data_IF_400832466567
#
_entry.id   IF_400832466567
#
_cell.length_a   1.000
_cell.length_b   1.000
_cell.length_c   1.000
_cell.angle_alpha   90.00
_cell.angle_beta   90.00
_cell.angle_gamma   90.00
#
_symmetry.space_group_name_H-M   'P 1'
#
loop_
_entity.id
_entity.type
_entity.pdbx_description
1 polymer ?
#
# COMPACT_ATOMS: atom_id res chain seq x y z
N UNK A 1 50.98 -41.38 -0.29
CA UNK A 1 50.30 -41.26 -1.01
C UNK A 1 48.78 -40.68 -0.89
N UNK A 2 47.82 -39.88 -1.06
CA UNK A 2 46.78 -39.96 -0.61
C UNK A 2 46.05 -39.58 0.74
N UNK A 3 45.24 -39.06 1.13
CA UNK A 3 44.67 -37.47 0.28
C UNK A 3 43.84 -36.94 1.66
N UNK A 4 44.19 -36.33 2.43
CA UNK A 4 43.74 -35.72 3.74
C UNK A 4 42.52 -34.85 2.57
N UNK A 5 41.08 -34.78 2.56
CA UNK A 5 40.00 -34.23 2.01
C UNK A 5 40.41 -33.08 3.17
N UNK A 6 40.46 -31.77 2.57
CA UNK A 6 40.39 -30.58 3.32
C UNK A 6 39.17 -30.63 2.21
N UNK A 7 38.05 -30.66 3.52
CA UNK A 7 36.88 -29.63 3.03
C UNK A 7 36.68 -28.42 3.52
N UNK A 8 37.12 -27.58 1.90
CA UNK A 8 37.34 -26.23 2.41
C UNK A 8 36.01 -26.07 2.02
N UNK A 9 35.25 -25.72 3.24
CA UNK A 9 34.07 -25.03 3.19
C UNK A 9 34.46 -23.27 2.75
N UNK A 10 33.74 -23.39 1.62
CA UNK A 10 33.62 -22.10 1.08
C UNK A 10 32.93 -21.39 1.35
N UNK A 11 33.05 -20.52 2.64
CA UNK A 11 32.41 -19.50 3.33
C UNK A 11 31.72 -18.72 2.24
N UNK A 12 31.09 -18.58 1.11
CA UNK A 12 30.22 -17.64 0.81
C UNK A 12 30.46 -16.60 1.73
N UNK A 13 31.25 -15.27 1.54
CA UNK A 13 31.60 -14.18 1.84
C UNK A 13 29.86 -13.63 1.56
N UNK A 14 28.90 -13.14 2.68
CA UNK A 14 27.84 -13.03 2.39
C UNK A 14 27.71 -11.77 1.78
N UNK A 15 28.05 -11.28 0.56
CA UNK A 15 27.86 -10.08 0.13
C UNK A 15 26.65 -9.33 0.18
N UNK A 16 26.67 -7.74 1.05
CA UNK A 16 25.79 -7.61 1.08
C UNK A 16 25.33 -6.19 0.85
N UNK A 17 24.15 -6.22 -0.46
CA UNK A 17 23.76 -5.11 -1.06
C UNK A 17 24.01 -3.76 -0.51
N UNK A 18 24.35 -2.49 -0.85
CA UNK A 18 23.86 -1.16 -0.54
C UNK A 18 23.37 -0.29 -1.04
N UNK A 19 22.92 0.59 -0.85
CA UNK A 19 22.19 1.57 -1.12
C UNK A 19 22.93 2.74 -1.06
N UNK A 20 23.09 3.41 -2.38
CA UNK A 20 23.85 4.80 -2.04
C UNK A 20 23.31 5.52 -3.05
N UNK A 21 23.33 6.56 -2.51
CA UNK A 21 22.19 7.97 -3.12
C UNK A 21 23.79 8.86 -4.38
N UNK A 22 23.93 8.79 -5.28
CA UNK A 22 24.53 9.54 -5.77
C UNK A 22 24.80 11.17 -5.67
N UNK A 23 23.45 10.94 -6.24
CA UNK A 23 22.98 12.42 -6.83
C UNK A 23 21.73 13.21 -6.05
N UNK A 24 21.26 13.60 -5.38
CA UNK A 24 19.65 14.63 -4.61
C UNK A 24 19.60 15.83 -5.08
N UNK A 25 18.36 16.07 -5.43
CA UNK A 25 17.75 17.49 -5.20
C UNK A 25 16.66 17.40 -5.12
N UNK A 26 15.75 18.46 -4.83
CA UNK A 26 14.61 18.61 -4.34
C UNK A 26 13.57 17.54 -5.16
N UNK A 27 13.86 18.05 -6.58
CA UNK A 27 12.78 17.45 -7.83
C UNK A 27 13.50 15.75 -8.51
N UNK A 28 14.86 15.96 -7.74
CA UNK A 28 15.24 14.52 -8.93
C UNK A 28 16.18 14.07 -7.95
N UNK A 29 16.42 12.42 -7.85
CA UNK A 29 17.45 11.85 -7.17
C UNK A 29 18.22 10.49 -8.10
N UNK A 30 19.23 10.21 -8.04
CA UNK A 30 20.20 9.29 -8.59
C UNK A 30 20.46 8.14 -7.31
N UNK A 31 19.60 7.18 -7.53
CA UNK A 31 20.07 5.78 -6.48
C UNK A 31 20.51 4.68 -7.31
N UNK A 32 21.71 4.03 -6.62
CA UNK A 32 22.88 3.01 -7.13
C UNK A 32 22.44 2.02 -5.34
N UNK A 33 22.29 0.93 -6.23
CA UNK A 33 21.76 -0.87 -5.08
C UNK A 33 22.66 -1.56 -6.16
N UNK A 34 24.39 -1.75 -5.28
CA UNK A 34 24.85 -2.94 -5.17
C UNK A 34 25.48 -3.29 -4.56
N UNK A 35 26.09 -4.64 -4.84
CA UNK A 35 26.09 -5.54 -5.67
C UNK A 35 25.02 -6.35 -5.36
N UNK A 36 23.93 -6.69 -6.36
CA UNK A 36 22.73 -7.67 -6.43
C UNK A 36 23.09 -8.76 -7.16
N UNK A 37 22.21 -9.83 -6.48
CA UNK A 37 22.22 -11.25 -7.47
C UNK A 37 21.86 -10.91 -8.99
N UNK A 38 22.07 -12.02 -9.89
CA UNK A 38 22.05 -11.74 -10.98
C UNK A 38 20.41 -12.06 -11.60
N UNK A 39 20.15 -10.83 -11.81
CA UNK A 39 18.68 -10.60 -12.59
C UNK A 39 18.01 -10.10 -11.66
N UNK A 40 18.06 -10.02 -10.19
CA UNK A 40 17.71 -8.90 -9.52
C UNK A 40 17.60 -7.48 -9.87
N UNK A 41 18.23 -6.85 -10.70
CA UNK A 41 18.41 -5.51 -10.80
C UNK A 41 17.37 -5.47 -11.54
N UNK A 42 16.82 -6.08 -12.66
CA UNK A 42 15.89 -6.22 -13.60
C UNK A 42 14.21 -6.27 -12.53
N UNK A 43 14.57 -6.89 -11.86
CA UNK A 43 12.92 -7.60 -11.30
C UNK A 43 13.11 -6.57 -9.82
N UNK A 44 14.31 -5.48 -9.43
CA UNK A 44 13.83 -4.50 -8.10
C UNK A 44 13.45 -3.50 -9.41
N UNK A 45 14.21 -3.13 -10.13
CA UNK A 45 14.11 -1.97 -11.14
C UNK A 45 12.70 -1.76 -11.49
N UNK A 46 12.14 -3.02 -12.20
CA UNK A 46 10.60 -2.70 -12.93
C UNK A 46 9.69 -2.54 -12.04
N UNK A 47 10.13 -3.59 -10.58
CA UNK A 47 8.77 -3.37 -9.48
C UNK A 47 8.76 -2.10 -8.67
N UNK A 48 9.46 -1.08 -8.88
CA UNK A 48 9.64 -0.20 -8.49
C UNK A 48 9.49 1.09 -8.90
N UNK A 49 9.59 0.58 -10.49
CA UNK A 49 9.16 1.79 -11.18
C UNK A 49 7.25 2.02 -11.38
N UNK A 50 7.07 0.44 -11.12
CA UNK A 50 5.75 0.27 -11.41
C UNK A 50 4.85 0.60 -10.48
N UNK A 51 5.51 0.86 -8.69
CA UNK A 51 4.61 1.79 -7.67
C UNK A 51 4.73 3.14 -7.57
N UNK A 52 6.26 3.17 -8.12
CA UNK A 52 6.62 4.49 -7.89
C UNK A 52 5.65 5.30 -9.05
N UNK A 53 5.10 4.87 -10.09
CA UNK A 53 4.44 5.64 -11.19
C UNK A 53 2.88 5.54 -10.65
N UNK A 54 2.26 4.65 -9.98
CA UNK A 54 1.04 4.07 -9.47
C UNK A 54 0.06 4.08 -8.66
N UNK A 55 1.18 4.04 -7.62
CA UNK A 55 0.56 3.41 -6.21
C UNK A 55 0.60 4.52 -4.80
N UNK A 56 1.59 5.32 -5.11
CA UNK A 56 2.33 6.39 -4.47
C UNK A 56 0.64 7.25 -3.49
N UNK A 57 0.34 7.50 -2.73
CA UNK A 57 -0.43 8.56 -2.53
C UNK A 57 -0.05 10.05 -2.19
N UNK A 58 -1.10 10.74 -3.11
CA UNK A 58 -1.06 12.21 -3.02
C UNK A 58 -2.33 13.00 -2.84
N UNK A 59 -2.35 14.26 -3.31
CA UNK A 59 -3.29 14.95 -3.17
C UNK A 59 -3.60 15.77 -4.46
N UNK A 60 -4.93 15.99 -4.95
CA UNK A 60 -5.24 16.83 -6.08
C UNK A 60 -6.71 17.47 -6.19
N UNK A 61 -6.76 18.39 -7.12
CA UNK A 61 -8.21 19.14 -6.84
C UNK A 61 -8.77 17.95 -8.04
N UNK A 62 -10.67 17.39 -7.34
CA UNK A 62 -11.11 16.70 -7.88
C UNK A 62 -11.98 17.13 -8.97
N UNK A 63 -12.62 18.49 -8.24
CA UNK A 63 -13.90 19.39 -8.83
C UNK A 63 -13.45 21.04 -8.48
N UNK A 64 -14.24 21.39 -9.08
CA UNK A 64 -14.14 23.07 -8.98
C UNK A 64 -15.74 23.62 -8.86
N UNK A 65 -16.12 24.09 -8.19
CA UNK A 65 -16.98 25.85 -8.01
C UNK A 65 -16.91 26.97 -8.71
N UNK A 66 -17.08 27.16 -10.13
CA UNK A 66 -17.28 28.81 -9.80
C UNK A 66 -18.16 29.64 -10.26
N UNK A 67 -18.19 30.72 -9.36
CA UNK A 67 -19.27 31.47 -9.01
C UNK A 67 -20.11 31.53 -10.64
N UNK A 68 -20.92 31.89 -11.33
CA UNK A 68 -21.72 32.16 -12.10
C UNK A 68 -21.49 31.17 -13.28
N UNK A 69 -20.73 29.97 -13.31
CA UNK A 69 -20.54 29.35 -14.31
C UNK A 69 -20.91 27.98 -14.06
N UNK A 70 -21.94 27.10 -14.81
CA UNK A 70 -22.64 26.02 -14.96
C UNK A 70 -21.96 24.95 -15.45
N UNK A 71 -21.18 25.22 -16.67
CA UNK A 71 -20.18 24.43 -17.37
C UNK A 71 -19.08 25.15 -17.58
N UNK A 72 -18.17 24.04 -18.34
CA UNK A 72 -16.50 24.25 -18.87
C UNK A 72 -16.59 25.31 -19.71
N UNK A 73 -17.50 25.16 -20.78
CA UNK A 73 -17.46 25.89 -22.13
C UNK A 73 -17.99 27.10 -21.93
N UNK A 74 -17.88 27.68 -20.80
CA UNK A 74 -18.60 29.11 -20.61
C UNK A 74 -17.04 30.25 -20.21
N UNK A 75 -17.44 31.55 -20.93
CA UNK A 75 -16.52 32.65 -20.51
C UNK A 75 -16.93 33.41 -19.12
N UNK A 76 -15.58 33.78 -19.03
CA UNK A 76 -15.63 34.18 -17.34
C UNK A 76 -15.61 35.51 -17.55
N UNK A 77 -16.71 36.53 -17.41
CA UNK A 77 -17.12 38.14 -17.44
C UNK A 77 -15.36 38.81 -17.27
N UNK A 78 -14.48 39.65 -17.92
CA UNK A 78 -13.73 40.33 -17.35
C UNK A 78 -12.46 39.03 -16.81
N UNK A 79 -12.00 38.15 -17.17
CA UNK A 79 -10.90 37.44 -17.17
C UNK A 79 -10.19 37.37 -19.03
N UNK A 80 -9.23 37.25 -18.82
CA UNK A 80 -8.32 37.28 -20.20
C UNK A 80 -8.16 35.75 -20.65
N UNK A 81 -8.84 34.52 -20.03
CA UNK A 81 -8.24 33.17 -20.07
C UNK A 81 -9.88 32.24 -20.03
N UNK A 82 -10.46 31.65 -20.78
CA UNK A 82 -11.53 31.00 -20.86
C UNK A 82 -11.87 30.00 -19.36
N UNK A 83 -12.61 29.71 -19.59
CA UNK A 83 -12.89 28.90 -18.32
C UNK A 83 -12.35 27.20 -18.68
N UNK A 84 -12.56 26.49 -19.71
CA UNK A 84 -11.27 25.64 -20.04
C UNK A 84 -9.59 25.51 -19.56
N UNK A 85 -9.49 26.86 -20.54
CA UNK A 85 -7.93 27.47 -19.88
C UNK A 85 -7.84 27.40 -18.63
N UNK A 86 -8.59 28.04 -17.82
CA UNK A 86 -8.41 27.80 -16.08
C UNK A 86 -8.47 26.74 -15.58
N UNK A 87 -9.43 25.68 -15.95
CA UNK A 87 -9.61 24.73 -15.74
C UNK A 87 -8.20 23.52 -15.71
N UNK A 88 -7.61 23.73 -17.10
CA UNK A 88 -6.55 23.03 -17.36
C UNK A 88 -5.04 23.47 -16.61
N UNK A 89 -5.21 25.09 -16.10
CA UNK A 89 -4.15 25.09 -15.71
C UNK A 89 -4.13 25.19 -13.57
N UNK A 90 -5.55 25.21 -12.92
CA UNK A 90 -5.69 24.65 -12.04
C UNK A 90 -5.55 22.82 -11.54
N UNK A 91 -5.33 22.03 -13.07
CA UNK A 91 -4.50 20.65 -12.78
C UNK A 91 -3.63 20.73 -12.93
N UNK A 92 -2.89 21.95 -12.62
CA UNK A 92 -1.04 22.04 -13.20
C UNK A 92 -0.91 22.16 -11.07
N UNK A 93 -2.04 23.08 -10.70
CA UNK A 93 -2.10 22.97 -9.05
C UNK A 93 -1.07 21.63 -8.62
N UNK A 94 0.07 22.14 -7.85
CA UNK A 94 0.63 20.58 -6.93
C UNK A 94 0.56 20.90 -5.31
N UNK A 95 -0.25 20.08 -4.69
CA UNK A 95 -0.87 20.33 -3.17
C UNK A 95 0.34 19.08 -2.64
N UNK A 96 0.27 19.09 -1.71
CA UNK A 96 1.09 18.37 -0.26
C UNK A 96 0.19 18.35 0.50
N UNK A 97 -0.08 17.20 0.71
CA UNK A 97 -1.12 16.97 2.07
C UNK A 97 -0.70 16.42 3.12
N UNK A 98 -0.96 17.24 4.50
CA UNK A 98 -0.58 17.65 5.61
C UNK A 98 -1.17 16.33 6.58
N UNK A 99 -2.34 16.37 6.10
CA UNK A 99 -3.49 15.30 7.28
C UNK A 99 -3.97 14.70 6.51
N UNK A 100 -4.18 13.30 6.44
CA UNK A 100 -5.33 12.51 5.73
C UNK A 100 -6.64 12.66 5.62
N UNK A 101 -7.21 14.18 5.06
CA UNK A 101 -8.49 14.74 5.21
C UNK A 101 -9.09 14.88 3.78
N UNK A 102 -10.07 15.28 3.06
CA UNK A 102 -10.20 16.03 2.24
C UNK A 102 -10.03 17.18 2.32
N UNK A 103 -10.23 18.51 1.10
CA UNK A 103 -11.16 19.52 2.28
C UNK A 103 -10.82 20.95 1.01
N UNK A 104 -11.49 21.89 1.16
CA UNK A 104 -11.97 22.96 0.33
C UNK A 104 -10.72 24.26 0.32
N UNK A 105 -10.57 24.44 -0.74
CA UNK A 105 -9.36 25.40 -0.98
C UNK A 105 -10.97 26.78 -1.72
N UNK A 106 -10.32 27.82 -1.45
CA UNK A 106 -11.63 29.01 -1.79
C UNK A 106 -10.12 29.73 -2.41
N UNK A 107 -10.49 30.85 -3.58
CA UNK A 107 -9.92 32.45 -4.18
C UNK A 107 -11.28 33.05 -4.25
N UNK A 108 -10.88 34.27 -3.39
CA UNK A 108 -11.82 35.43 -3.55
C UNK A 108 -10.78 36.97 -4.22
N UNK A 109 -10.83 37.11 -5.57
CA UNK A 109 -10.22 38.25 -5.74
C UNK A 109 -11.00 39.04 -6.53
N UNK A 110 -10.54 40.67 -6.69
CA UNK A 110 -11.20 41.59 -6.96
C UNK A 110 -10.14 42.43 -7.71
N UNK A 111 -10.86 43.09 -8.84
CA UNK A 111 -9.79 44.25 -9.70
C UNK A 111 -8.71 43.36 -10.71
N UNK A 112 -8.20 44.78 -11.07
CA UNK A 112 -7.22 43.60 -12.35
C UNK A 112 -6.37 43.67 -11.60
N UNK A 113 -5.81 41.83 -11.86
CA UNK A 113 -4.51 41.51 -11.04
C UNK A 113 -4.41 40.18 -11.82
N UNK A 114 -2.89 39.86 -11.90
CA UNK A 114 -2.46 38.49 -12.11
C UNK A 114 -2.64 37.29 -10.99
N UNK A 115 -3.49 36.34 -11.13
CA UNK A 115 -3.74 34.90 -9.80
C UNK A 115 -2.79 34.04 -10.38
N UNK A 116 -2.35 33.86 -8.79
CA UNK A 116 -1.32 32.72 -8.88
C UNK A 116 -1.86 31.53 -8.20
N UNK A 117 -1.04 30.56 -8.23
CA UNK A 117 -1.28 29.54 -7.11
C UNK A 117 -0.73 30.08 -5.36
N UNK A 118 -0.24 30.73 -5.26
CA UNK A 118 -0.11 31.29 -3.90
C UNK A 118 -1.29 32.37 -3.35
N UNK A 119 -2.01 32.65 -4.28
CA UNK A 119 -3.34 33.66 -3.46
C UNK A 119 -4.06 32.38 -3.00
N UNK A 120 -4.24 31.34 -3.30
CA UNK A 120 -5.34 30.79 -2.86
C UNK A 120 -5.39 30.68 -1.21
N UNK A 121 -6.55 30.26 -0.76
CA UNK A 121 -6.77 30.17 0.60
C UNK A 121 -6.54 28.73 0.97
N UNK A 122 -5.52 28.55 1.23
CA UNK A 122 -5.43 26.84 1.14
C UNK A 122 -5.95 26.24 2.80
N UNK A 123 -6.52 25.52 3.60
CA UNK A 123 -6.66 25.17 5.00
C UNK A 123 -5.65 24.51 5.40
N UNK A 124 -5.47 24.30 6.52
CA UNK A 124 -3.78 24.17 7.56
C UNK A 124 -3.91 22.55 7.30
N UNK A 125 -4.47 21.56 6.28
CA UNK A 125 -4.34 20.41 5.81
C UNK A 125 -3.34 20.14 4.60
N UNK A 126 -3.22 21.05 3.93
CA UNK A 126 -2.72 21.13 2.49
C UNK A 126 -1.70 22.31 2.25
N UNK A 127 0.00 21.72 1.86
CA UNK A 127 0.56 22.79 1.01
C UNK A 127 0.77 23.17 -0.49
N UNK A 128 0.62 24.46 -1.08
CA UNK A 128 1.01 24.79 -2.10
C UNK A 128 2.44 24.48 -2.63
N UNK A 129 2.89 23.90 -3.86
CA UNK A 129 4.03 23.60 -3.91
C UNK A 129 4.95 24.41 -5.12
N UNK A 130 4.30 24.67 -5.91
CA UNK A 130 4.16 25.84 -6.60
C UNK A 130 3.41 27.16 -6.68
N UNK A 131 3.07 28.03 -5.72
CA UNK A 131 2.56 29.43 -5.76
C UNK A 131 2.82 30.00 -6.61
N UNK A 132 4.06 30.01 -7.73
CA UNK A 132 4.20 31.07 -8.87
C UNK A 132 3.76 30.75 -10.43
N UNK A 133 2.81 29.51 -10.07
CA UNK A 133 1.96 28.66 -10.92
C UNK A 133 0.62 30.14 -11.67
N UNK A 134 1.04 30.19 -12.42
CA UNK A 134 -0.02 31.29 -13.10
C UNK A 134 -1.31 30.42 -13.65
N UNK A 135 -2.38 31.18 -12.67
CA UNK A 135 -3.97 30.59 -13.10
C UNK A 135 -4.70 31.65 -13.93
N UNK A 136 -4.69 32.44 -13.43
CA UNK A 136 -5.83 33.61 -14.60
C UNK A 136 -5.50 34.91 -14.63
N UNK A 137 -6.24 36.06 -15.37
CA UNK A 137 -5.53 37.05 -15.17
C UNK A 137 -7.14 38.12 -15.69
N UNK A 138 -7.23 38.82 -14.26
CA UNK A 138 -8.40 39.77 -14.46
C UNK A 138 -7.73 41.37 -14.93
N UNK A 139 -8.76 41.65 -16.48
CA UNK A 139 -8.53 42.96 -17.19
C UNK A 139 -9.15 43.94 -16.25
N UNK A 140 -10.82 43.38 -16.25
CA UNK A 140 -11.59 44.58 -15.13
C UNK A 140 -11.12 45.00 -13.71
N UNK A 141 -11.65 46.38 -13.76
CA UNK A 141 -11.64 46.63 -12.66
C UNK A 141 -12.55 46.45 -11.74
N UNK A 142 -13.93 45.72 -12.36
CA UNK A 142 -15.03 45.13 -11.60
C UNK A 142 -15.15 43.75 -11.66
N UNK A 143 -14.48 43.20 -12.51
CA UNK A 143 -14.75 41.58 -12.75
C UNK A 143 -13.70 40.96 -10.95
N UNK A 144 -14.59 39.89 -10.56
CA UNK A 144 -14.29 39.31 -9.43
C UNK A 144 -14.22 37.99 -9.46
N UNK A 145 -13.49 37.47 -8.85
CA UNK A 145 -13.87 35.51 -9.18
C UNK A 145 -14.01 35.09 -8.05
N UNK A 146 -14.46 34.24 -7.72
CA UNK A 146 -15.10 33.32 -6.87
C UNK A 146 -15.07 32.03 -7.02
N UNK A 147 -13.95 31.24 -6.17
CA UNK A 147 -13.62 30.09 -7.14
C UNK A 147 -13.77 29.20 -5.63
N UNK A 148 -14.29 27.54 -5.03
CA UNK A 148 -14.17 26.70 -4.46
C UNK A 148 -13.64 25.70 -5.02
N UNK A 149 -12.26 25.06 -4.55
CA UNK A 149 -11.96 23.92 -4.88
C UNK A 149 -11.71 22.82 -4.19
N UNK A 150 -12.59 21.44 -4.29
CA UNK A 150 -12.47 20.29 -3.72
C UNK A 150 -11.14 19.80 -3.63
N UNK A 151 -10.25 19.70 -2.89
CA UNK A 151 -9.02 18.79 -3.03
C UNK A 151 -9.12 17.14 -2.20
N UNK A 152 -8.71 16.03 -2.75
CA UNK A 152 -9.01 14.82 -1.83
C UNK A 152 -7.65 14.46 -2.35
N UNK A 153 -7.54 13.24 -1.25
CA UNK A 153 -6.30 12.30 -1.30
C UNK A 153 -6.91 10.80 -2.24
N UNK A 154 -5.75 10.36 -3.21
CA UNK A 154 -6.07 9.54 -3.97
C UNK A 154 -4.77 8.94 -4.22
N UNK A 155 -5.02 8.09 -5.10
CA UNK A 155 -3.49 7.48 -6.18
C UNK A 155 -3.75 7.29 -7.49
N UNK A 156 -2.71 7.02 -8.13
CA UNK A 156 -2.53 7.27 -9.63
C UNK A 156 -3.50 8.42 -10.50
N UNK A 157 -4.22 8.13 -11.39
CA UNK A 157 -5.36 8.71 -12.21
C UNK A 157 -6.83 8.80 -12.23
N UNK A 158 -7.50 10.02 -11.58
CA UNK A 158 -9.11 10.00 -11.92
C UNK A 158 -9.27 10.94 -13.14
N UNK A 159 -10.39 10.09 -14.04
CA UNK A 159 -11.08 10.92 -14.99
C UNK A 159 -12.19 11.70 -14.16
N UNK A 160 -12.49 12.67 -14.81
CA UNK A 160 -13.63 13.88 -13.95
C UNK A 160 -15.03 13.14 -14.01
N UNK A 161 -15.07 12.45 -14.97
CA UNK A 161 -16.16 11.59 -15.03
C UNK A 161 -17.23 10.40 -13.98
N UNK A 162 -15.56 9.83 -13.31
CA UNK A 162 -15.69 9.02 -12.42
C UNK A 162 -16.81 9.27 -11.24
N UNK A 163 -17.16 10.73 -11.41
CA UNK A 163 -17.74 10.70 -9.75
C UNK A 163 -19.05 11.45 -10.38
N UNK A 164 -20.26 10.26 -10.60
CA UNK A 164 -22.02 10.81 -10.76
C UNK A 164 -22.12 11.74 -9.33
N UNK A 165 -23.75 12.28 -9.69
CA UNK A 165 -24.13 12.81 -8.35
C UNK A 165 -23.34 14.13 -8.04
N UNK A 166 -22.44 14.83 -8.67
CA UNK A 166 -22.36 16.35 -8.83
C UNK A 166 -23.54 17.03 -8.42
N UNK A 167 -23.67 18.42 -7.26
CA UNK A 167 -24.60 19.41 -8.03
C UNK A 167 -24.48 20.17 -9.03
N UNK A 168 -25.67 20.62 -9.91
CA UNK A 168 -25.23 21.50 -11.10
C UNK A 168 -24.64 22.89 -10.61
N UNK A 169 -23.45 23.33 -11.52
CA UNK A 169 -22.18 24.18 -11.42
C UNK A 169 -21.13 23.51 -10.19
N UNK A 170 -21.24 22.06 -10.10
CA UNK A 170 -19.60 21.98 -10.13
C UNK A 170 -18.95 21.20 -11.17
N UNK A 171 -17.78 21.45 -11.69
CA UNK A 171 -17.70 21.11 -12.56
C UNK A 171 -16.38 19.77 -11.94
N UNK A 172 -16.40 18.94 -12.82
CA UNK A 172 -15.66 17.80 -12.20
C UNK A 172 -14.01 18.06 -12.89
N UNK A 173 -13.13 17.58 -12.63
CA UNK A 173 -11.48 18.22 -13.27
C UNK A 173 -11.14 16.62 -13.08
N UNK A 174 -10.07 16.31 -14.20
CA UNK A 174 -9.27 15.10 -14.28
C UNK A 174 -8.27 15.16 -12.86
N UNK A 175 -8.11 14.14 -11.51
CA UNK A 175 -7.02 14.33 -10.27
C UNK A 175 -6.09 13.43 -11.19
N UNK A 176 -4.70 13.99 -11.10
CA UNK A 176 -3.51 13.47 -11.13
C UNK A 176 -2.70 13.25 -9.59
N UNK A 177 -3.07 12.61 -8.84
CA UNK A 177 -2.44 12.04 -7.43
C UNK A 177 -0.91 12.22 -7.63
N UNK A 178 -0.52 11.18 -8.14
CA UNK A 178 0.87 10.74 -8.61
C UNK A 178 2.19 11.80 -8.73
N UNK A 179 2.47 11.54 -7.54
CA UNK A 179 3.70 13.12 -7.17
C UNK A 179 4.89 12.43 -8.21
N UNK A 180 5.13 11.52 -8.53
CA UNK A 180 6.42 11.43 -9.54
C UNK A 180 6.10 11.33 -10.85
N UNK A 181 6.96 12.09 -11.61
CA UNK A 181 6.71 12.49 -12.86
C UNK A 181 7.20 11.53 -14.18
N UNK A 182 8.66 11.22 -13.77
CA UNK A 182 8.86 10.25 -14.06
C UNK A 182 10.31 9.00 -13.25
N UNK A 183 10.20 8.04 -13.96
CA UNK A 183 11.28 6.94 -12.98
C UNK A 183 11.78 6.59 -14.74
N UNK A 184 13.34 6.28 -14.38
CA UNK A 184 14.00 5.65 -15.29
C UNK A 184 15.10 4.64 -14.44
N UNK A 185 15.09 3.18 -14.82
CA UNK A 185 16.47 2.57 -14.47
C UNK A 185 17.33 1.92 -15.29
N UNK A 186 18.21 1.51 -14.99
CA UNK A 186 19.29 0.91 -15.62
C UNK A 186 20.16 -0.49 -14.73
N UNK A 187 20.36 -1.31 -15.43
CA UNK A 187 21.37 -2.65 -14.92
C UNK A 187 22.31 -2.47 -15.60
N UNK A 188 23.11 -2.51 -14.94
CA UNK A 188 24.92 -2.73 -15.42
C UNK A 188 25.53 -3.82 -14.54
N UNK A 189 26.62 -4.44 -15.09
CA UNK A 189 27.12 -5.78 -14.58
C UNK A 189 28.41 -4.83 -13.34
N UNK A 190 28.41 -5.16 -12.69
CA UNK A 190 29.82 -5.50 -11.65
C UNK A 190 30.15 -6.42 -10.59
N UNK A 191 31.92 -5.91 -10.21
CA UNK A 191 32.27 -7.58 -9.92
C UNK A 191 32.76 -7.03 -8.57
N UNK A 192 32.13 -8.15 -7.63
CA UNK A 192 32.59 -8.13 -6.32
C UNK A 192 33.92 -9.07 -6.23
N UNK A 193 34.71 -8.81 -5.75
CA UNK A 193 36.23 -9.24 -5.64
C UNK A 193 36.30 -10.09 -7.00
N UNK A 194 36.33 -11.88 -7.14
CA UNK A 194 36.40 -12.72 -8.16
C UNK A 194 35.04 -12.81 -9.00
N UNK A 195 34.01 -12.51 -8.61
CA UNK A 195 33.09 -12.98 -9.11
C UNK A 195 32.86 -11.70 -10.48
N UNK A 196 31.82 -11.81 -11.25
CA UNK A 196 31.52 -10.29 -12.29
C UNK A 196 29.86 -10.51 -12.54
N UNK A 197 29.28 -11.38 -11.87
CA UNK A 197 28.54 -11.52 -12.49
C UNK A 197 27.12 -11.28 -11.52
N UNK A 198 27.27 -10.44 -10.92
CA UNK A 198 26.70 -8.80 -10.13
C UNK A 198 25.86 -7.90 -10.45
N UNK A 199 25.10 -7.95 -10.27
CA UNK A 199 24.10 -6.51 -11.02
C UNK A 199 24.24 -5.34 -10.25
N UNK A 200 24.40 -4.34 -10.44
CA UNK A 200 24.37 -3.11 -10.18
C UNK A 200 23.57 -2.29 -10.90
N UNK A 201 22.19 -1.54 -9.95
CA UNK A 201 21.13 -1.04 -10.27
C UNK A 201 20.95 0.94 -10.21
N UNK A 202 20.77 1.10 -11.38
CA UNK A 202 21.13 2.81 -11.21
C UNK A 202 19.63 3.37 -11.39
N UNK A 203 19.06 3.93 -10.36
CA UNK A 203 17.25 4.21 -10.50
C UNK A 203 17.44 6.06 -10.84
N UNK A 204 16.50 6.75 -11.29
CA UNK A 204 16.43 8.01 -11.65
C UNK A 204 14.95 7.85 -11.35
N UNK A 205 14.87 9.27 -10.28
CA UNK A 205 13.40 9.41 -9.90
C UNK A 205 13.23 10.70 -10.34
N UNK A 206 11.99 11.39 -10.98
CA UNK A 206 11.87 13.00 -10.76
C UNK A 206 10.43 13.02 -10.27
N UNK A 207 10.48 13.89 -9.39
CA UNK A 207 9.63 14.20 -8.90
C UNK A 207 8.61 15.54 -8.71
N UNK A 208 7.39 16.04 -8.60
CA UNK A 208 6.68 17.38 -8.88
C UNK A 208 7.34 18.64 -7.19
N UNK A 209 8.06 17.82 -6.44
CA UNK A 209 8.36 18.52 -5.89
C UNK A 209 7.18 18.23 -4.16
N UNK A 210 6.31 17.56 -4.45
CA UNK A 210 5.04 17.40 -3.23
C UNK A 210 5.59 16.53 -2.23
N UNK A 211 6.78 14.92 -2.74
CA UNK A 211 7.59 13.91 -2.09
C UNK A 211 8.81 14.05 -2.35
N UNK A 212 9.83 14.05 -1.31
CA UNK A 212 10.82 13.75 -1.65
C UNK A 212 11.30 12.76 -2.56
N UNK A 213 11.72 12.44 -4.11
CA UNK A 213 12.23 11.55 -4.21
C UNK A 213 13.07 10.02 -3.82
N UNK A 214 13.63 10.48 -3.02
CA UNK A 214 14.48 9.25 -1.75
C UNK A 214 12.85 8.77 -0.66
N UNK A 215 12.21 9.34 -0.45
CA UNK A 215 11.07 9.25 0.34
C UNK A 215 9.99 8.51 -0.36
N UNK A 216 9.78 8.83 -1.67
CA UNK A 216 9.26 8.18 -2.80
C UNK A 216 9.22 6.72 -3.06
N UNK A 217 10.59 6.59 -3.00
CA UNK A 217 11.53 5.78 -3.04
C UNK A 217 11.23 4.47 -1.97
N UNK A 218 11.20 4.96 -0.56
CA UNK A 218 11.20 4.38 0.59
C UNK A 218 9.40 3.52 0.54
N UNK A 219 8.56 5.03 0.12
CA UNK A 219 7.16 4.66 0.25
C UNK A 219 6.74 3.20 -0.61
N UNK A 220 7.52 3.64 -2.23
CA UNK A 220 7.39 2.43 -2.83
C UNK A 220 7.65 1.13 -2.45
N UNK A 221 8.95 0.56 -1.67
CA UNK A 221 9.34 -0.54 -1.28
C UNK A 221 8.55 -1.02 0.20
N UNK A 222 7.81 0.08 0.71
CA UNK A 222 6.83 -0.45 1.93
C UNK A 222 5.60 -1.14 1.10
N UNK A 223 5.19 -0.27 0.40
CA UNK A 223 3.91 -0.77 -0.58
C UNK A 223 4.24 -2.08 -0.97
N UNK A 224 5.32 -1.99 -1.88
CA UNK A 224 5.70 -3.56 -2.34
C UNK A 224 5.96 -4.91 -1.19
N UNK A 225 6.82 -4.64 0.26
CA UNK A 225 6.70 -5.43 1.19
C UNK A 225 5.40 -5.77 1.47
N UNK A 226 4.48 -4.90 1.96
CA UNK A 226 2.75 -5.32 2.41
C UNK A 226 2.34 -6.24 1.02
N UNK A 227 2.33 -6.06 -0.31
CA UNK A 227 1.53 -6.65 -1.23
C UNK A 227 2.55 -8.16 -1.17
N UNK A 228 4.10 -8.42 -0.52
CA UNK A 228 4.56 -9.29 -0.89
C UNK A 228 4.64 -10.51 0.56
N UNK A 229 3.96 -9.75 1.58
CA UNK A 229 3.80 -10.03 2.88
C UNK A 229 2.83 -11.70 2.93
N UNK A 230 2.26 -11.25 1.96
CA UNK A 230 0.48 -12.28 1.31
C UNK A 230 1.33 -13.26 1.08
N UNK A 231 2.21 -13.34 0.68
CA UNK A 231 3.07 -14.33 -0.36
C UNK A 231 4.17 -15.26 1.05
N UNK A 232 4.59 -14.52 1.66
CA UNK A 232 5.69 -14.76 2.38
C UNK A 232 4.91 -15.36 3.36
N UNK A 233 3.72 -15.09 3.96
CA UNK A 233 3.04 -15.72 4.60
C UNK A 233 2.35 -17.71 4.18
N UNK A 234 2.38 -17.71 2.77
CA UNK A 234 1.95 -18.77 2.13
C UNK A 234 2.73 -20.17 2.52
N UNK A 235 1.98 -21.12 2.76
CA UNK A 235 2.50 -22.18 3.86
C UNK A 235 3.36 -21.95 4.82
N UNK A 236 2.94 -21.22 5.62
CA UNK A 236 3.24 -20.93 7.01
C UNK A 236 1.89 -20.66 7.78
N UNK A 237 1.11 -21.29 8.80
CA UNK A 237 0.49 -21.04 9.47
C UNK A 237 -0.21 -19.61 9.10
N UNK A 238 -1.08 -18.94 9.21
CA UNK A 238 -1.77 -17.83 9.21
C UNK A 238 -1.34 -16.98 10.46
N UNK A 239 -0.37 -15.95 10.40
CA UNK A 239 -0.16 -15.41 11.41
C UNK A 239 -0.98 -14.63 10.50
N UNK A 240 -1.95 -13.85 11.59
CA UNK A 240 -3.03 -12.93 11.15
C UNK A 240 -2.05 -11.62 11.11
N UNK A 241 -1.30 -10.65 10.49
CA UNK A 241 -0.83 -9.24 10.49
C UNK A 241 -1.77 -8.02 10.12
N UNK A 242 -2.78 -8.29 11.40
CA UNK A 242 -3.31 -6.87 11.25
C UNK A 242 -2.84 -5.82 10.31
N UNK A 243 -2.89 -5.61 9.58
CA UNK A 243 -2.87 -4.25 9.17
C UNK A 243 -4.06 -2.92 9.95
N UNK A 244 -3.86 -2.98 10.47
CA UNK A 244 -4.47 -1.96 11.32
C UNK A 244 -3.78 -0.61 11.49
N UNK A 245 -3.44 0.45 11.61
CA UNK A 245 -2.35 1.50 11.31
C UNK A 245 -2.21 2.11 12.68
N UNK A 246 -1.03 2.72 12.43
CA UNK A 246 -0.36 3.41 13.39
C UNK A 246 -0.34 3.00 14.95
N UNK A 247 1.12 2.20 15.49
CA UNK A 247 0.87 2.84 16.40
C UNK A 247 2.91 2.71 17.12
N UNK A 248 3.55 4.31 17.36
CA UNK A 248 4.48 4.26 17.61
C UNK A 248 5.58 3.25 18.52
N UNK A 249 6.73 3.08 18.31
CA UNK A 249 7.21 2.53 19.62
C UNK A 249 7.80 0.54 19.76
N UNK A 250 8.95 1.08 19.36
CA UNK A 250 9.45 -0.37 19.58
C UNK A 250 9.59 -1.20 21.01
N UNK A 251 9.02 -2.27 20.81
CA UNK A 251 9.22 -2.97 22.06
C UNK A 251 8.65 -4.02 21.04
N UNK A 252 10.21 -5.38 21.46
CA UNK A 252 9.63 -6.81 21.76
C UNK A 252 8.99 -7.54 21.17
N UNK A 253 9.50 -8.69 19.98
CA UNK A 253 8.78 -9.59 19.74
C UNK A 253 8.00 -10.32 20.19
N UNK A 254 7.76 -10.52 22.12
CA UNK A 254 7.29 -11.82 22.94
C UNK A 254 5.86 -11.07 23.29
N UNK A 255 5.27 -9.97 23.18
CA UNK A 255 4.07 -9.73 23.21
C UNK A 255 2.60 -9.64 22.59
N UNK A 256 2.90 -10.95 21.37
CA UNK A 256 1.96 -10.38 20.20
C UNK A 256 1.89 -11.78 20.11
N UNK A 257 1.70 -12.89 21.03
CA UNK A 257 1.77 -14.53 20.52
C UNK A 257 0.58 -14.94 21.18
N UNK A 258 -0.73 -13.95 22.16
CA UNK A 258 -1.53 -15.00 22.86
C UNK A 258 -2.47 -14.08 23.20
N UNK A 259 -3.87 -14.55 23.12
CA UNK A 259 -5.06 -13.60 23.13
C UNK A 259 -5.08 -12.15 24.12
N UNK A 260 -5.24 -11.53 24.27
CA UNK A 260 -5.70 -10.11 25.22
C UNK A 260 -5.76 -10.54 26.66
N UNK A 261 -6.92 -11.70 26.70
CA UNK A 261 -7.21 -12.09 28.00
C UNK A 261 -6.52 -13.16 28.51
N UNK A 262 -5.67 -13.87 27.77
CA UNK A 262 -4.90 -14.86 28.39
C UNK A 262 -3.63 -13.94 28.85
N UNK A 263 -3.18 -13.45 27.82
CA UNK A 263 -1.68 -12.12 27.86
C UNK A 263 -2.10 -11.17 29.41
N UNK A 264 -3.20 -10.81 29.49
CA UNK A 264 -3.69 -9.77 31.04
C UNK A 264 -4.31 -10.52 31.96
N UNK A 265 -4.12 -12.13 32.18
CA UNK A 265 -4.50 -13.05 32.90
C UNK A 265 -3.49 -12.33 34.61
N UNK A 266 -3.97 -12.42 35.69
CA UNK A 266 -3.13 -11.77 36.55
C UNK A 266 -2.66 -12.90 37.49
N UNK A 267 -0.86 -12.77 38.00
CA UNK A 267 -0.76 -13.45 38.27
C UNK A 267 -1.11 -14.48 39.85
N UNK A 268 -2.20 -14.07 40.14
CA UNK A 268 -2.95 -14.53 41.24
C UNK A 268 -3.60 -15.33 40.96
N UNK A 269 -3.80 -16.06 39.80
CA UNK A 269 -4.91 -16.60 39.69
C UNK A 269 -4.11 -18.09 39.21
N UNK A 270 -2.89 -18.03 39.11
CA UNK A 270 -1.81 -18.77 38.96
C UNK A 270 -1.73 -19.60 39.74
N UNK A 271 -1.85 -19.45 41.32
CA UNK A 271 -2.10 -20.50 42.35
C UNK A 271 -0.57 -20.69 42.60
N UNK A 272 0.27 -20.02 42.44
CA UNK A 272 1.61 -20.44 43.01
C UNK A 272 1.95 -20.14 44.57
N UNK A 273 2.71 -20.88 45.30
CA UNK A 273 3.36 -20.32 46.43
C UNK A 273 3.80 -18.98 46.90
N UNK A 274 3.27 -18.88 47.92
CA UNK A 274 3.45 -17.59 48.65
C UNK A 274 4.87 -17.13 47.95
N UNK A 275 5.88 -17.68 47.80
CA UNK A 275 7.34 -17.63 47.84
C UNK A 275 7.56 -17.08 46.14
N UNK A 276 7.02 -17.82 45.40
CA UNK A 276 7.06 -17.50 43.83
C UNK A 276 6.12 -16.08 43.52
N UNK A 277 5.13 -16.20 44.09
CA UNK A 277 4.28 -14.66 44.00
C UNK A 277 5.02 -14.02 44.55
N UNK A 278 5.23 -13.70 45.69
CA UNK A 278 6.14 -12.33 46.70
C UNK A 278 7.03 -11.94 45.59
N UNK A 279 7.80 -12.93 44.90
CA UNK A 279 8.97 -12.87 44.56
C UNK A 279 8.47 -11.95 42.95
N UNK A 280 7.66 -12.60 42.30
CA UNK A 280 7.24 -11.80 41.03
C UNK A 280 6.56 -11.00 40.92
N UNK A 281 5.64 -10.41 42.47
CA UNK A 281 5.12 -9.08 42.65
C UNK A 281 6.29 -8.02 42.95
N UNK A 282 7.05 -8.58 43.59
CA UNK A 282 7.86 -7.52 43.82
C UNK A 282 9.23 -7.12 42.73
N UNK A 283 8.86 -7.74 41.78
CA UNK A 283 10.00 -7.88 40.48
C UNK A 283 8.98 -6.94 39.47
N UNK A 284 7.94 -6.93 39.51
CA UNK A 284 6.87 -5.33 39.11
C UNK A 284 6.47 -6.61 37.66
N UNK A 285 6.39 -7.86 38.15
CA UNK A 285 5.68 -8.54 37.43
C UNK A 285 4.14 -9.04 37.83
N UNK A 286 3.01 -8.50 37.61
CA UNK A 286 2.03 -8.50 37.75
C UNK A 286 0.83 -9.39 36.58
N UNK A 287 1.20 -9.57 35.15
CA UNK A 287 0.69 -10.45 34.48
C UNK A 287 1.18 -11.56 34.04
N UNK A 288 0.51 -12.61 33.57
CA UNK A 288 1.30 -13.87 32.90
C UNK A 288 2.10 -13.04 31.51
N UNK A 289 1.80 -12.20 30.63
CA UNK A 289 2.40 -12.04 29.71
C UNK A 289 3.66 -11.20 29.83
N UNK A 290 3.78 -10.40 31.19
CA UNK A 290 4.63 -10.25 31.65
C UNK A 290 6.00 -11.29 32.25
N UNK A 291 5.83 -12.07 32.63
CA UNK A 291 6.50 -13.32 32.61
C UNK A 291 6.83 -14.33 31.70
N UNK A 292 5.98 -14.05 30.57
CA UNK A 292 6.46 -14.97 29.43
C UNK A 292 7.67 -14.41 28.68
N UNK A 293 7.45 -12.51 28.73
CA UNK A 293 8.58 -12.25 28.16
C UNK A 293 10.13 -11.84 28.72
N UNK A 294 10.43 -12.79 29.55
CA UNK A 294 11.38 -12.89 30.42
C UNK A 294 12.18 -14.17 29.97
N UNK A 295 13.61 -14.31 29.51
CA UNK A 295 13.68 -15.26 29.76
C UNK A 295 14.30 -15.93 31.17
N UNK A 296 14.67 -17.35 31.02
CA UNK A 296 15.15 -18.10 32.26
C UNK A 296 16.36 -17.52 33.18
N UNK A 297 17.26 -17.23 32.48
CA UNK A 297 18.00 -16.20 33.05
C UNK A 297 17.60 -14.91 33.55
N UNK A 298 16.67 -14.68 33.57
CA UNK A 298 16.41 -13.29 34.33
C UNK A 298 15.41 -13.75 35.02
N UNK A 299 14.38 -14.13 34.88
CA UNK A 299 13.57 -14.91 35.96
C UNK A 299 14.79 -15.59 37.27
N UNK A 300 15.44 -15.75 36.77
CA UNK A 300 16.34 -16.66 37.80
C UNK A 300 17.54 -15.76 38.73
N UNK A 301 17.56 -14.51 37.80
CA UNK A 301 18.42 -13.03 38.50
C UNK A 301 17.47 -12.71 39.29
N UNK A 302 16.08 -12.30 39.78
CA UNK A 302 15.59 -12.15 40.50
C UNK A 302 15.68 -12.94 41.83
N UNK A 303 15.92 -11.69 42.80
CA UNK A 303 15.94 -11.65 44.20
C UNK A 303 14.92 -12.44 45.04
N UNK A 304 15.77 -13.59 45.58
CA UNK A 304 15.09 -14.71 46.25
C UNK A 304 14.26 -15.32 45.54
N UNK A 305 14.12 -15.86 44.24
CA UNK A 305 13.24 -16.31 43.19
C UNK A 305 14.83 -17.79 42.80
N UNK A 306 14.94 -18.97 43.12
CA UNK A 306 15.36 -19.95 42.87
C UNK A 306 14.40 -21.13 42.04
N UNK A 307 15.54 -22.04 41.32
CA UNK A 307 15.07 -23.12 40.60
C UNK A 307 14.22 -23.89 40.78
N UNK A 308 13.84 -24.02 42.10
CA UNK A 308 12.48 -24.74 42.56
C UNK A 308 11.26 -23.82 42.83
N UNK A 309 11.26 -22.40 42.44
CA UNK A 309 10.40 -21.63 42.04
C UNK A 309 10.29 -21.29 40.76
N UNK A 310 11.06 -21.51 39.99
CA UNK A 310 11.05 -21.25 38.64
C UNK A 310 10.26 -22.65 37.81
N UNK A 311 10.62 -23.80 38.36
CA UNK A 311 9.90 -25.03 38.01
C UNK A 311 8.68 -24.71 38.44
N UNK A 312 8.48 -24.87 39.81
CA UNK A 312 6.73 -24.56 40.28
C UNK A 312 6.16 -23.45 39.07
N UNK A 313 6.49 -22.24 38.62
CA UNK A 313 6.04 -21.85 37.53
C UNK A 313 5.65 -22.11 36.18
N UNK A 314 7.11 -22.85 35.93
CA UNK A 314 6.70 -23.78 34.95
C UNK A 314 6.17 -24.43 34.47
N UNK A 315 5.86 -25.58 35.73
CA UNK A 315 4.71 -26.19 35.74
C UNK A 315 3.05 -25.69 35.80
N UNK A 316 3.35 -25.04 36.60
CA UNK A 316 1.63 -24.25 35.97
C UNK A 316 1.48 -23.53 35.30
N UNK A 317 2.61 -22.77 34.23
CA UNK A 317 1.92 -22.56 33.10
C UNK A 317 1.53 -23.81 32.09
N UNK A 318 2.39 -24.62 32.77
CA UNK A 318 1.92 -25.72 31.46
C UNK A 318 0.61 -26.34 31.93
N UNK A 319 0.03 -26.82 33.00
CA UNK A 319 -1.26 -27.22 33.66
C UNK A 319 -1.66 -26.01 32.94
N UNK A 320 -1.83 -24.75 33.14
CA UNK A 320 -2.95 -24.24 32.77
C UNK A 320 -2.68 -23.69 31.03
N UNK A 321 -1.97 -24.38 30.14
CA UNK A 321 -1.99 -24.77 29.08
C UNK A 321 -1.18 -23.10 28.46
N UNK A 322 -0.48 -22.61 29.18
CA UNK A 322 0.07 -21.26 28.59
C UNK A 322 1.60 -21.60 28.03
N UNK A 323 2.03 -22.47 28.52
CA UNK A 323 3.31 -23.15 27.62
C UNK A 323 3.53 -24.62 27.46
N UNK A 324 3.97 -25.32 26.25
CA UNK A 324 4.25 -26.28 25.62
C UNK A 324 5.44 -27.09 26.69
N UNK A 325 5.40 -28.13 27.07
CA UNK A 325 5.99 -28.89 28.49
C UNK A 325 7.20 -29.72 27.32
N UNK A 326 6.88 -29.71 25.81
CA UNK A 326 8.33 -29.82 25.31
C UNK A 326 9.37 -29.35 24.85
N UNK A 327 9.50 -28.34 25.39
CA UNK A 327 10.42 -27.26 24.72
C UNK A 327 11.24 -26.54 25.78
N UNK A 328 12.55 -26.55 25.75
CA UNK A 328 13.34 -25.76 26.56
C UNK A 328 13.21 -24.10 27.11
N UNK A 329 13.03 -23.81 27.87
CA UNK A 329 12.47 -22.52 27.93
C UNK A 329 10.84 -22.17 28.02
N UNK A 330 10.18 -21.31 28.39
CA UNK A 330 8.91 -20.86 28.66
C UNK A 330 8.57 -19.97 26.98
N UNK A 331 7.96 -21.38 26.11
CA UNK A 331 7.56 -20.90 24.82
C UNK A 331 5.82 -20.91 25.05
N UNK A 332 5.20 -20.17 24.84
CA UNK A 332 4.04 -19.96 24.68
C UNK A 332 3.12 -20.48 23.83
N UNK A 333 1.97 -21.25 24.22
CA UNK A 333 1.26 -22.25 23.48
C UNK A 333 0.32 -20.71 22.71
N UNK A 334 0.95 -20.85 21.46
CA UNK A 334 -0.59 -19.96 20.52
C UNK A 334 -1.84 -21.04 20.10
N UNK A 335 -2.89 -20.03 20.59
CA UNK A 335 -4.35 -20.88 20.75
C UNK A 335 -4.56 -21.09 18.64
N UNK A 336 -4.65 -22.39 18.51
CA UNK A 336 -5.34 -22.53 17.11
C UNK A 336 -6.60 -22.76 17.64
N UNK A 337 -7.74 -22.51 16.49
CA UNK A 337 -9.28 -22.78 16.61
C UNK A 337 -9.47 -24.43 17.70
N UNK A 338 -10.23 -23.86 18.74
CA UNK A 338 -10.79 -25.39 19.56
C UNK A 338 -11.31 -26.47 18.83
N UNK A 339 -10.92 -27.48 19.17
CA UNK A 339 -11.85 -29.26 18.47
C UNK A 339 -12.46 -29.24 20.62
N UNK A 340 -13.60 -28.86 20.64
CA UNK A 340 -14.85 -29.58 20.90
C UNK A 340 -14.70 -30.80 21.95
N UNK A 341 -15.28 -30.57 23.00
CA UNK A 341 -16.24 -31.30 23.33
C UNK A 341 -16.81 -31.57 25.13
N UNK A 342 -18.08 -31.72 25.19
CA UNK A 342 -19.14 -32.36 25.75
C UNK A 342 -20.29 -32.14 26.05
N UNK A 343 -21.39 -32.04 26.73
CA UNK A 343 -22.98 -32.94 25.97
C UNK A 343 -24.30 -32.18 26.67
N UNK A 344 -24.94 -31.64 25.41
CA UNK A 344 -26.24 -32.00 25.96
C UNK A 344 -27.12 -30.61 25.72
N UNK A 345 -28.32 -30.28 24.80
CA UNK A 345 -29.20 -29.71 24.90
C UNK A 345 -29.65 -29.38 23.30
N UNK A 346 -30.60 -30.10 22.54
CA UNK A 346 -30.58 -29.06 21.42
C UNK A 346 -31.70 -28.14 21.48
N UNK A 347 -32.16 -26.94 20.95
CA UNK A 347 -33.40 -26.66 20.59
C UNK A 347 -33.10 -26.30 18.37
N UNK A 348 -33.87 -27.49 17.82
CA UNK A 348 -34.95 -26.82 16.65
C UNK A 348 -34.16 -25.96 15.44
N UNK A 349 -33.92 -26.42 14.47
CA UNK A 349 -33.55 -25.90 12.78
C UNK A 349 -34.85 -24.82 12.74
N UNK A 350 -33.94 -23.81 12.02
CA UNK A 350 -34.87 -22.53 10.79
C UNK A 350 -34.05 -22.44 10.11
N UNK A 351 -35.05 -22.28 8.36
CA UNK A 351 -34.04 -22.84 7.25
C UNK A 351 -32.78 -22.19 7.02
N UNK A 352 -32.73 -23.14 5.79
CA UNK A 352 -31.32 -22.60 5.21
C UNK A 352 -31.84 -21.60 3.91
N UNK A 353 -31.29 -19.97 3.80
CA UNK A 353 -31.19 -19.68 2.27
C UNK A 353 -30.34 -20.47 1.26
N UNK A 354 -30.48 -20.60 0.11
CA UNK A 354 -30.07 -21.06 -0.88
C UNK A 354 -28.85 -20.34 -1.10
N UNK A 355 -27.68 -20.80 -1.69
CA UNK A 355 -26.25 -20.51 -1.51
C UNK A 355 -26.65 -19.91 -3.33
N UNK A 356 -26.06 -18.72 -3.38
CA UNK A 356 -25.09 -18.33 -5.17
C UNK A 356 -24.24 -19.40 -5.56
N UNK A 357 -24.43 -20.20 -6.40
CA UNK A 357 -23.27 -20.68 -7.30
C UNK A 357 -22.35 -20.09 -6.90
N UNK A 358 -21.15 -20.86 -7.39
CA UNK A 358 -19.61 -20.23 -7.22
C UNK A 358 -19.23 -20.17 -9.59
N UNK A 359 -18.86 -18.92 -9.36
CA UNK A 359 -18.91 -18.56 -10.84
C UNK A 359 -17.64 -19.11 -11.41
N UNK A 360 -17.61 -19.91 -11.95
CA UNK A 360 -16.60 -20.98 -12.92
C UNK A 360 -15.89 -20.33 -14.07
N UNK A 361 -14.31 -19.88 -13.94
CA UNK A 361 -13.93 -19.21 -14.87
C UNK A 361 -13.09 -20.74 -15.69
N UNK A 362 -14.31 -21.26 -16.64
CA UNK A 362 -13.30 -21.89 -17.65
C UNK A 362 -12.83 -21.49 -19.14
N UNK A 363 -11.37 -21.36 -19.01
CA UNK A 363 -10.87 -20.86 -20.02
C UNK A 363 -11.22 -22.24 -21.12
N UNK A 364 -12.60 -21.65 -22.55
CA UNK A 364 -12.79 -22.88 -23.12
C UNK A 364 -11.99 -21.90 -24.68
N UNK A 365 -11.04 -22.93 -25.03
CA UNK A 365 -10.82 -22.94 -26.63
C UNK A 365 -11.86 -23.48 -27.35
N UNK A 366 -12.44 -22.29 -28.02
CA UNK A 366 -13.48 -22.54 -29.07
C UNK A 366 -13.17 -22.76 -30.31
N UNK A 367 -13.46 -23.70 -31.43
CA UNK A 367 -12.77 -23.81 -32.64
C UNK A 367 -13.95 -23.53 -33.83
N UNK A 368 -13.77 -22.85 -34.57
CA UNK A 368 -14.24 -21.72 -35.83
C UNK A 368 -15.65 -21.98 -36.20
N UNK A 369 -16.38 -23.15 -35.93
CA UNK A 369 -17.36 -23.96 -36.91
C UNK A 369 -18.70 -23.65 -35.87
N UNK A 370 -18.91 -22.92 -34.73
CA UNK A 370 -20.48 -23.29 -33.52
C UNK A 370 -20.58 -21.78 -33.48
N UNK A 371 -20.12 -20.80 -34.42
CA UNK A 371 -21.31 -19.66 -34.37
C UNK A 371 -22.26 -19.09 -35.51
N UNK A 372 -23.34 -19.99 -36.00
CA UNK A 372 -24.12 -20.17 -36.17
C UNK A 372 -25.56 -20.38 -35.58
N UNK A 373 -25.40 -20.85 -34.55
CA UNK A 373 -26.56 -20.90 -33.52
C UNK A 373 -26.98 -19.90 -32.48
N UNK A 374 -26.18 -19.55 -32.32
CA UNK A 374 -26.02 -18.42 -31.12
C UNK A 374 -26.32 -16.54 -31.31
N UNK A 375 -26.59 -16.27 -32.60
CA UNK A 375 -27.01 -15.29 -32.46
C UNK A 375 -28.35 -14.62 -32.98
N UNK A 376 -29.12 -13.77 -31.78
CA UNK A 376 -29.74 -12.95 -31.04
C UNK A 376 -30.54 -12.69 -32.59
N UNK A 377 -31.66 -12.38 -32.49
CA UNK A 377 -32.79 -12.27 -33.56
C UNK A 377 -32.38 -10.66 -34.53
N UNK A 378 -31.93 -9.94 -33.80
CA UNK A 378 -31.41 -8.50 -33.87
C UNK A 378 -30.35 -8.95 -35.25
N UNK A 379 -29.07 -9.39 -34.50
CA UNK A 379 -28.10 -9.73 -35.18
C UNK A 379 -27.89 -11.02 -36.50
N UNK A 380 -29.11 -11.34 -36.01
CA UNK A 380 -29.48 -12.17 -38.06
C UNK A 380 -30.16 -11.31 -38.79
N UNK A 381 -30.72 -10.32 -38.29
CA UNK A 381 -31.45 -9.27 -39.35
C UNK A 381 -30.62 -8.68 -39.79
N UNK A 382 -29.15 -8.27 -38.98
CA UNK A 382 -27.80 -7.27 -39.19
C UNK A 382 -27.21 -7.75 -40.60
N UNK A 383 -26.96 -9.25 -40.25
CA UNK A 383 -26.68 -10.22 -41.30
C UNK A 383 -27.07 -10.01 -42.50
N UNK A 384 -28.13 -10.13 -42.26
CA UNK A 384 -29.39 -10.62 -43.87
C UNK A 384 -29.33 -9.19 -44.51
N UNK A 385 -29.49 -8.16 -43.54
CA UNK A 385 -29.03 -6.46 -44.14
C UNK A 385 -27.62 -6.39 -45.22
N UNK A 386 -26.73 -6.97 -44.63
CA UNK A 386 -25.13 -6.43 -44.82
C UNK A 386 -24.88 -7.60 -45.83
N UNK A 387 -25.79 -8.52 -46.09
CA UNK A 387 -25.14 -9.55 -46.81
C UNK A 387 -26.30 -8.69 -48.59
N UNK A 388 -27.02 -8.20 -48.06
CA UNK A 388 -28.17 -7.66 -48.95
C UNK A 388 -27.24 -6.79 -49.98
N UNK A 389 -26.11 -5.49 -48.86
CA UNK A 389 -25.87 -5.00 -49.52
C UNK A 389 -24.14 -4.67 -50.19
N UNK A 390 -23.95 -6.28 -50.88
CA UNK A 390 -23.00 -6.44 -51.09
C UNK A 390 -21.53 -5.96 -51.23
N UNK A 391 -21.20 -5.74 -49.95
CA UNK A 391 -19.73 -4.53 -49.47
C UNK A 391 -19.22 -6.20 -48.47
N UNK A 392 -19.50 -7.60 -48.64
CA UNK A 392 -18.39 -8.42 -47.72
C UNK A 392 -17.61 -9.02 -48.37
N UNK A 393 -17.07 -8.65 -49.78
CA UNK A 393 -15.99 -9.02 -50.29
C UNK A 393 -14.49 -8.47 -50.37
N UNK A 394 -14.58 -7.48 -49.30
CA UNK A 394 -13.32 -6.16 -49.41
C UNK A 394 -12.39 -6.47 -48.07
N UNK A 395 -12.59 -7.83 -47.43
CA UNK A 395 -11.51 -7.90 -46.18
C UNK A 395 -10.98 -9.43 -45.54
N UNK A 396 -11.14 -10.17 -46.71
CA UNK A 396 -10.73 -11.33 -46.23
C UNK A 396 -9.48 -11.58 -47.58
N UNK A 397 -8.21 -11.39 -47.80
CA UNK A 397 -7.07 -11.59 -48.74
C UNK A 397 -6.33 -11.08 -48.82
N UNK A 398 -5.31 -11.11 -47.75
CA UNK A 398 -3.51 -11.02 -48.21
C UNK A 398 -2.77 -11.95 -47.33
N UNK A 399 -2.68 -12.87 -47.30
CA UNK A 399 -1.57 -13.67 -46.66
C UNK A 399 -0.49 -13.03 -47.38
N UNK A 400 0.68 -13.23 -46.65
CA UNK A 400 2.06 -13.33 -47.20
C UNK A 400 2.82 -13.42 -46.08
N UNK A 401 3.76 -15.14 -46.06
CA UNK A 401 4.89 -15.27 -45.20
C UNK A 401 6.04 -14.17 -45.26
N UNK A 402 6.95 -14.24 -44.85
CA UNK A 402 8.40 -14.30 -44.86
C UNK A 402 8.87 -13.77 -43.39
#
# INVERSE_FOLDING_TARGET
MMDSLELIGQATDTVVPQLTIEEESDKYARLVVEPLDSGYGITLGNALRRVLLSSLEGAAITSVRIEQVQHEFSTLPGMAEDTTEFLLNVKEIRLRALSNRSGTLSLDIEGPVTITAGDLQVPADFEVQNPELHLATLDTPKSRLNVEFHAELGKGYVPAGSVEGLPIGVIPVDAVFTPVRKVNYRVEKTRVGQSTDFDRLVLEIWTDGTVSPVDAVGQSADILMDQFALFSQMGRPEIAISHGGASLGGSSVGGLLMAPDRYNTPIEDLALSVRAYNCLKRSGLMTVGQVLEKTEDELLALRNFGRKSYDELRDRLIELDYVDGTAEGLVPIVDGPAKGGAPGRAPMAAPSRPGRPPVRTSAVIMDEDDEEENLSALGKALKEALLKDGSAEDLIGADDED
#
